data_IF_660413191158
#
_entry.id   IF_660413191158
#
_cell.length_a   1.000
_cell.length_b   1.000
_cell.length_c   1.000
_cell.angle_alpha   90.00
_cell.angle_beta   90.00
_cell.angle_gamma   90.00
#
_symmetry.space_group_name_H-M   'P 1'
#
loop_
_entity.id
_entity.type
_entity.pdbx_description
1 polymer ?
#
# COMPACT_ATOMS: atom_id res chain seq x y z
N UNK A 1 7.97 -17.09 -8.20
CA UNK A 1 6.56 -16.63 -8.57
C UNK A 1 6.96 -15.16 -9.37
N UNK A 2 5.95 -15.26 -11.04
CA UNK A 2 5.75 -14.43 -11.84
C UNK A 2 5.10 -13.44 -11.47
N UNK A 3 5.30 -12.19 -11.40
CA UNK A 3 4.39 -11.08 -11.09
C UNK A 3 4.23 -10.66 -12.22
N UNK A 4 2.71 -10.86 -12.31
CA UNK A 4 2.36 -10.42 -14.04
C UNK A 4 1.95 -8.79 -14.16
N UNK A 5 1.46 -8.23 -12.86
CA UNK A 5 1.25 -7.34 -12.83
C UNK A 5 1.78 -6.51 -11.59
N UNK A 6 1.44 -5.22 -11.34
CA UNK A 6 2.27 -4.41 -10.02
C UNK A 6 1.31 -3.26 -9.87
N UNK A 7 0.54 -3.51 -8.60
CA UNK A 7 -0.19 -1.88 -8.52
C UNK A 7 0.34 -1.74 -7.25
N UNK A 8 0.73 0.52 -8.20
CA UNK A 8 1.16 1.12 -6.69
C UNK A 8 0.14 2.02 -6.13
N UNK A 9 -0.44 1.70 -4.53
CA UNK A 9 -1.50 2.01 -4.45
C UNK A 9 -1.42 3.26 -3.83
N UNK A 10 -2.04 4.44 -3.55
CA UNK A 10 -1.79 5.79 -2.84
C UNK A 10 -3.02 5.65 -1.78
N UNK A 11 -2.87 5.72 -1.12
CA UNK A 11 -4.30 5.80 -0.07
C UNK A 11 -3.93 6.91 1.07
N UNK A 12 -5.10 7.35 1.80
CA UNK A 12 -5.20 8.41 2.99
C UNK A 12 -6.16 7.54 3.52
N UNK A 13 -5.63 7.52 4.77
CA UNK A 13 -5.94 6.91 6.16
C UNK A 13 -6.42 7.58 7.61
N UNK A 14 -6.94 8.97 7.86
CA UNK A 14 -7.00 9.66 8.69
C UNK A 14 -7.12 9.20 9.56
N UNK A 15 -8.06 7.98 9.49
CA UNK A 15 -8.50 7.49 10.99
C UNK A 15 -7.43 6.56 11.56
N UNK A 16 -6.24 6.23 10.77
CA UNK A 16 -5.49 5.34 11.07
C UNK A 16 -5.75 4.09 11.31
N UNK A 17 -7.22 3.52 11.02
CA UNK A 17 -7.41 2.18 10.94
C UNK A 17 -8.42 1.62 9.10
N UNK A 18 -7.52 0.12 8.84
CA UNK A 18 -7.76 0.15 8.09
C UNK A 18 -9.14 -0.58 8.13
N UNK A 19 -10.31 0.38 7.50
CA UNK A 19 -11.45 0.30 6.87
C UNK A 19 -11.50 -1.70 6.09
N UNK A 20 -13.00 -2.11 6.11
CA UNK A 20 -13.35 -3.05 5.45
C UNK A 20 -13.34 -2.75 3.75
N UNK A 21 -13.73 -1.32 3.30
CA UNK A 21 -13.98 -1.57 2.01
C UNK A 21 -12.28 -1.49 1.08
N UNK A 22 -11.64 -0.76 2.29
CA UNK A 22 -9.93 -0.87 1.76
C UNK A 22 -9.66 -2.26 1.57
N UNK A 23 -9.81 -2.90 2.40
CA UNK A 23 -9.07 -4.32 2.86
C UNK A 23 -9.86 -5.62 1.44
N UNK A 24 -10.93 -5.07 1.49
CA UNK A 24 -11.91 -5.73 0.51
C UNK A 24 -10.89 -5.43 -0.76
N UNK A 25 -10.64 -4.11 -1.17
CA UNK A 25 -10.16 -3.52 -2.64
C UNK A 25 -8.76 -4.23 -2.31
N UNK A 26 -8.11 -3.95 -1.29
CA UNK A 26 -6.59 -4.47 -1.23
C UNK A 26 -6.49 -6.19 -2.02
N UNK A 27 -7.35 -7.08 -0.85
CA UNK A 27 -7.69 -8.29 -1.36
C UNK A 27 -7.73 -8.59 -2.67
N UNK A 28 -8.69 -7.87 -3.26
CA UNK A 28 -9.18 -8.06 -4.75
C UNK A 28 -7.73 -7.67 -5.69
N UNK A 29 -7.44 -6.61 -5.69
CA UNK A 29 -6.02 -6.38 -6.33
C UNK A 29 -5.19 -7.19 -6.12
N UNK A 30 -5.00 -7.97 -5.15
CA UNK A 30 -3.43 -9.00 -4.60
C UNK A 30 -3.81 -9.95 -5.68
N UNK A 31 -5.24 -10.46 -5.60
CA UNK A 31 -5.57 -11.58 -6.57
C UNK A 31 -5.15 -11.37 -8.51
N UNK A 32 -4.58 -9.72 -8.54
CA UNK A 32 -4.49 -9.96 -9.98
C UNK A 32 -2.95 -9.52 -10.02
N UNK A 33 -2.35 -9.67 -9.24
CA UNK A 33 -0.95 -9.22 -9.11
C UNK A 33 -0.20 -8.70 -7.99
N UNK A 34 0.57 -8.21 -7.56
CA UNK A 34 1.37 -7.31 -6.42
C UNK A 34 0.96 -6.00 -6.07
N UNK A 35 1.03 -5.70 -5.04
CA UNK A 35 0.71 -4.69 -4.15
C UNK A 35 1.25 -4.59 -3.49
N UNK A 36 1.80 -2.63 -3.78
CA UNK A 36 2.91 -1.76 -2.93
C UNK A 36 1.61 -0.81 -2.73
N UNK A 37 1.49 -0.19 -1.10
CA UNK A 37 0.66 0.76 -1.06
C UNK A 37 1.72 1.44 0.18
N UNK A 38 1.34 2.56 -0.05
CA UNK A 38 1.84 3.99 0.41
C UNK A 38 0.71 4.70 0.93
N UNK A 39 0.76 5.18 2.01
CA UNK A 39 -0.27 6.00 3.01
C UNK A 39 0.27 7.51 3.41
N UNK A 40 -0.19 8.70 2.77
CA UNK A 40 -0.39 9.66 3.37
C UNK A 40 -1.17 10.05 5.15
N UNK A 41 -0.64 9.05 5.50
CA UNK A 41 -1.00 8.76 6.88
C UNK A 41 -0.81 7.74 7.67
N UNK A 42 -0.20 8.38 8.91
CA UNK A 42 -0.14 7.55 9.76
C UNK A 42 -0.85 5.81 10.26
N UNK A 43 -0.51 4.66 10.11
CA UNK A 43 -1.84 3.87 11.14
C UNK A 43 -1.37 3.49 12.36
N UNK A 44 -2.57 3.19 12.93
CA UNK A 44 -2.73 2.46 14.43
C UNK A 44 -2.05 1.52 14.23
N UNK A 45 -1.85 1.08 15.43
CA UNK A 45 -0.82 -0.34 16.12
C UNK A 45 -1.61 -1.59 15.53
N UNK A 46 -0.89 -2.17 14.80
CA UNK A 46 -1.68 -3.50 14.13
C UNK A 46 -2.31 -2.99 13.15
N UNK A 47 -2.94 -2.04 12.72
CA UNK A 47 -3.29 -2.16 11.39
C UNK A 47 -2.73 -2.52 10.29
N UNK A 48 -1.36 -2.08 10.17
CA UNK A 48 -0.74 -2.70 9.20
C UNK A 48 -0.60 -4.25 8.78
N UNK A 49 -0.26 -4.49 9.78
CA UNK A 49 -0.78 -6.25 9.90
C UNK A 49 -2.11 -6.82 9.54
N UNK A 50 -2.76 -6.16 9.29
CA UNK A 50 -4.17 -6.57 8.56
C UNK A 50 -4.40 -6.63 7.25
N UNK A 51 -3.34 -5.91 6.32
CA UNK A 51 -2.88 -6.25 5.23
C UNK A 51 -1.47 -6.56 4.63
N UNK A 52 -0.50 -6.69 5.53
CA UNK A 52 0.19 -7.70 5.22
C UNK A 52 0.37 -8.96 4.63
N UNK A 53 -0.84 -9.34 4.71
CA UNK A 53 -1.08 -10.80 3.68
C UNK A 53 -1.24 -10.77 2.31
N UNK A 54 -1.67 -9.45 1.99
CA UNK A 54 -2.15 -9.06 0.43
C UNK A 54 -1.62 -7.58 0.03
N UNK A 55 -0.05 -7.94 0.28
CA UNK A 55 0.65 -6.46 -0.32
C UNK A 55 2.15 -7.20 -0.38
N UNK A 56 3.04 -6.48 -1.07
CA UNK A 56 4.10 -7.17 -1.14
C UNK A 56 5.27 -5.93 -0.39
N UNK A 57 4.85 -4.49 0.11
CA UNK A 57 5.11 -3.80 0.96
C UNK A 57 4.09 -2.87 1.34
N UNK A 58 4.04 -1.88 2.35
CA UNK A 58 3.14 -1.10 2.97
C UNK A 58 4.08 -0.19 3.90
N UNK A 59 3.76 1.39 3.49
CA UNK A 59 4.36 2.52 4.47
C UNK A 59 3.21 2.92 4.69
N UNK A 60 3.06 3.80 5.77
CA UNK A 60 1.99 4.58 6.83
C UNK A 60 2.62 5.87 7.18
N UNK A 61 2.97 7.06 6.36
CA UNK A 61 3.37 8.01 7.68
C UNK A 61 3.01 9.29 6.76
N UNK A 62 2.82 10.55 7.09
CA UNK A 62 2.54 11.93 6.96
C UNK A 62 3.81 12.36 5.89
N UNK A 63 3.29 12.30 4.62
CA UNK A 63 4.67 13.02 3.82
C UNK A 63 3.89 14.33 3.41
N UNK A 64 2.92 14.33 3.35
CA UNK A 64 2.39 16.00 2.92
C UNK A 64 2.80 15.80 1.54
N UNK A 65 2.41 15.28 0.62
CA UNK A 65 2.48 15.39 -1.24
C UNK A 65 1.81 14.69 -1.73
N UNK A 66 0.68 14.11 -0.81
CA UNK A 66 -0.40 13.51 -1.37
C UNK A 66 -0.24 12.26 -2.00
N UNK A 67 -1.36 12.32 -2.79
CA UNK A 67 -0.63 10.95 -3.90
C UNK A 67 0.42 10.73 -4.74
N UNK A 68 0.89 11.61 -4.86
CA UNK A 68 1.85 12.55 -5.88
C UNK A 68 2.90 11.15 -5.10
N UNK A 69 3.35 11.81 -3.51
CA UNK A 69 4.41 11.65 -3.19
C UNK A 69 3.99 10.30 -2.92
N UNK A 70 3.00 9.67 -2.23
CA UNK A 70 2.75 8.15 -1.96
C UNK A 70 2.94 7.10 -3.24
N UNK A 71 2.82 7.79 -4.35
CA UNK A 71 3.00 6.88 -5.68
C UNK A 71 4.83 6.98 -5.79
N UNK A 72 5.04 7.96 -5.98
CA UNK A 72 6.68 8.23 -5.78
C UNK A 72 7.75 7.33 -4.80
N UNK A 73 6.90 7.49 -3.70
CA UNK A 73 7.37 6.53 -2.74
C UNK A 73 7.52 4.77 -2.74
N UNK A 74 6.13 4.32 -3.12
CA UNK A 74 5.72 2.99 -3.51
C UNK A 74 6.49 2.96 -5.42
N UNK A 75 6.62 3.52 -5.91
CA UNK A 75 7.72 3.31 -7.14
C UNK A 75 9.24 3.18 -6.55
N UNK A 76 9.51 3.82 -5.88
CA UNK A 76 11.39 3.77 -5.42
C UNK A 76 11.55 2.48 -4.64
N UNK A 77 10.39 2.00 -3.72
CA UNK A 77 10.62 0.82 -3.18
C UNK A 77 10.41 0.03 -3.98
N UNK A 78 9.48 -0.32 -5.19
CA UNK A 78 9.40 -1.23 -6.11
C UNK A 78 10.50 -1.22 -7.17
N UNK A 79 11.23 -0.02 -7.18
CA UNK A 79 12.53 -0.46 -8.00
C UNK A 79 13.95 -0.68 -7.63
N UNK A 80 13.49 -0.58 -6.18
CA UNK A 80 14.75 -1.00 -5.55
C UNK A 80 14.61 -2.28 -5.10
N UNK A 81 13.42 -3.23 -4.77
CA UNK A 81 13.22 -4.25 -4.19
C UNK A 81 12.28 -5.45 -5.05
N UNK A 82 11.92 -4.89 -6.48
CA UNK A 82 11.60 -6.09 -7.30
C UNK A 82 12.26 -5.93 -9.14
N UNK A 83 12.00 -6.54 -9.58
CA UNK A 83 13.00 -6.73 -10.59
C UNK A 83 12.67 -6.24 -11.98
#
# INVERSE_FOLDING_TARGET
MLMKRLFLFAAYIPSGIVGESLLFYIRSLNELGGVVLCADSPMNSGQAERLAPYVLHCEAERHGEYDFGSYKRAWGWASENLE
#
